data_IF_535669592827
#
_entry.id   IF_535669592827
#
_cell.length_a   1.000
_cell.length_b   1.000
_cell.length_c   1.000
_cell.angle_alpha   90.00
_cell.angle_beta   90.00
_cell.angle_gamma   90.00
#
_symmetry.space_group_name_H-M   'P 1'
#
loop_
_entity.id
_entity.type
_entity.pdbx_description
1 polymer ?
#
# COMPACT_ATOMS: atom_id res chain seq x y z
N UNK A 1 -20.84 20.14 -36.66
CA UNK A 1 -20.44 19.36 -35.89
C UNK A 1 -18.93 20.81 -35.21
N UNK A 2 -19.42 21.42 -33.97
CA UNK A 2 -19.34 22.46 -33.66
C UNK A 2 -17.80 22.04 -32.51
N UNK A 3 -17.10 21.82 -33.17
CA UNK A 3 -15.68 21.88 -32.31
C UNK A 3 -15.17 23.30 -31.57
N UNK A 4 -15.53 23.42 -30.33
CA UNK A 4 -15.13 24.88 -29.82
C UNK A 4 -13.65 24.90 -29.52
N UNK A 5 -13.00 25.54 -29.72
CA UNK A 5 -11.25 25.58 -29.36
C UNK A 5 -10.87 25.86 -27.78
N UNK A 6 -11.35 25.46 -27.32
CA UNK A 6 -11.74 25.54 -25.46
C UNK A 6 -10.96 24.10 -24.60
N UNK A 7 -10.49 23.04 -25.22
CA UNK A 7 -9.84 22.18 -24.90
C UNK A 7 -8.24 22.26 -25.00
N UNK A 8 -8.04 23.24 -25.24
CA UNK A 8 -6.35 23.11 -25.29
C UNK A 8 -6.49 24.59 -24.61
N UNK A 9 -5.53 24.42 -23.21
CA UNK A 9 -5.56 25.09 -22.34
C UNK A 9 -6.27 25.46 -20.87
N UNK A 10 -6.78 25.07 -19.54
CA UNK A 10 -6.24 25.64 -18.82
C UNK A 10 -5.72 24.52 -17.58
N UNK A 11 -4.31 24.69 -17.59
CA UNK A 11 -3.91 24.38 -16.26
C UNK A 11 -4.88 24.99 -14.66
N UNK A 12 -4.51 24.10 -13.66
CA UNK A 12 -4.80 23.88 -12.34
C UNK A 12 -6.59 23.92 -11.62
N UNK A 13 -7.11 23.10 -12.27
CA UNK A 13 -8.29 22.68 -11.43
C UNK A 13 -7.70 21.41 -10.53
N UNK A 14 -7.50 21.44 -9.64
CA UNK A 14 -7.25 20.18 -8.13
C UNK A 14 -9.15 19.63 -8.45
N UNK A 15 -8.81 18.34 -9.19
CA UNK A 15 -10.24 18.16 -8.61
C UNK A 15 -10.75 17.48 -7.36
N UNK A 16 -11.76 18.28 -6.57
CA UNK A 16 -11.97 17.99 -5.22
C UNK A 16 -11.81 16.18 -5.05
N UNK A 17 -12.49 15.47 -6.20
CA UNK A 17 -12.48 14.22 -6.34
C UNK A 17 -10.76 13.62 -7.08
N UNK A 18 -10.07 13.09 -6.36
CA UNK A 18 -8.70 12.38 -7.44
C UNK A 18 -9.69 11.59 -8.74
N UNK A 19 -8.90 11.22 -9.82
CA UNK A 19 -9.09 10.46 -10.59
C UNK A 19 -8.87 8.89 -10.11
N UNK A 20 -8.76 8.11 -10.89
CA UNK A 20 -8.71 6.33 -9.99
C UNK A 20 -6.87 6.20 -10.80
N UNK A 21 -6.84 6.84 -11.44
CA UNK A 21 -4.82 6.64 -11.82
C UNK A 21 -4.30 7.71 -10.68
N UNK A 22 -4.82 8.17 -10.19
CA UNK A 22 -4.23 9.23 -9.14
C UNK A 22 -4.50 8.59 -7.87
N UNK A 23 -5.25 7.77 -7.52
CA UNK A 23 -5.55 6.79 -6.69
C UNK A 23 -4.34 5.69 -6.15
N UNK A 24 -4.69 5.15 -7.98
CA UNK A 24 -3.48 4.00 -7.91
C UNK A 24 -2.08 4.31 -7.77
N UNK A 25 -2.09 5.57 -8.15
CA UNK A 25 -0.38 6.13 -8.43
C UNK A 25 -0.38 6.35 -6.84
N UNK A 26 -0.98 6.85 -6.01
CA UNK A 26 -0.44 7.02 -4.57
C UNK A 26 -0.41 5.25 -3.81
N UNK A 27 -1.70 4.48 -3.45
CA UNK A 27 -1.34 3.39 -3.59
C UNK A 27 -0.18 2.48 -3.98
N UNK A 28 0.21 2.74 -5.04
CA UNK A 28 1.25 2.37 -5.89
C UNK A 28 2.75 2.94 -5.09
N UNK A 29 2.63 3.87 -5.13
CA UNK A 29 4.28 5.09 -4.18
C UNK A 29 4.35 4.24 -2.12
N UNK A 30 2.82 3.98 -1.98
CA UNK A 30 2.77 3.62 -0.52
C UNK A 30 3.29 2.56 -0.63
N UNK A 31 2.77 1.12 -1.50
CA UNK A 31 3.33 -0.19 -1.74
C UNK A 31 4.96 -0.34 -1.71
N UNK A 32 5.29 0.40 -2.97
CA UNK A 32 6.88 0.66 -3.20
C UNK A 32 7.53 1.39 -1.82
N UNK A 33 7.09 1.82 -1.38
CA UNK A 33 7.51 2.91 0.28
C UNK A 33 7.43 1.63 0.96
N UNK A 34 6.47 0.37 1.47
CA UNK A 34 6.26 -0.02 2.63
C UNK A 34 6.80 -1.19 2.09
N UNK A 35 7.27 -1.72 1.17
CA UNK A 35 7.90 -2.93 0.80
C UNK A 35 9.47 -2.26 1.07
N UNK A 36 9.78 -1.18 0.27
CA UNK A 36 11.23 -1.22 0.69
C UNK A 36 11.83 -0.95 2.02
N UNK A 37 11.29 -0.05 2.70
CA UNK A 37 11.59 0.12 4.25
C UNK A 37 11.07 -1.79 4.98
N UNK A 38 10.41 -2.05 4.87
CA UNK A 38 10.54 -3.51 5.29
C UNK A 38 11.96 -4.53 4.97
N UNK A 39 12.06 -4.45 3.69
CA UNK A 39 13.39 -5.26 3.38
C UNK A 39 14.53 -4.72 3.71
N UNK A 40 14.55 -3.17 3.74
CA UNK A 40 15.76 -2.95 4.79
C UNK A 40 15.77 -3.04 5.84
N UNK A 41 14.36 -2.98 7.13
CA UNK A 41 14.77 -3.42 7.98
C UNK A 41 14.78 -5.45 8.20
N UNK A 42 14.32 -5.87 7.16
CA UNK A 42 14.83 -7.30 7.12
C UNK A 42 16.16 -7.75 6.91
N UNK A 43 16.82 -6.55 5.79
CA UNK A 43 18.05 -7.03 5.70
C UNK A 43 19.35 -6.42 6.65
N UNK A 44 19.25 -5.54 7.60
CA UNK A 44 19.75 -4.87 8.49
C UNK A 44 19.56 -5.86 9.93
N UNK A 45 18.82 -6.53 9.83
CA UNK A 45 18.61 -7.35 11.18
C UNK A 45 18.73 -8.80 11.52
N UNK A 46 19.33 -9.50 12.25
CA UNK A 46 19.07 -10.30 12.88
C UNK A 46 17.37 -10.78 13.46
N UNK A 47 16.31 -9.82 12.46
CA UNK A 47 14.94 -9.42 12.99
C UNK A 47 14.20 -11.05 12.25
N UNK A 48 14.74 -12.32 12.94
CA UNK A 48 13.69 -12.97 12.81
C UNK A 48 11.96 -12.66 12.73
N UNK A 49 11.61 -12.49 11.98
CA UNK A 49 10.20 -11.70 11.84
C UNK A 49 9.22 -12.91 12.19
N UNK A 50 9.29 -12.53 13.52
CA UNK A 50 8.90 -13.99 14.94
C UNK A 50 7.15 -13.94 14.59
N UNK A 51 6.16 -15.15 15.24
CA UNK A 51 5.09 -14.76 14.92
C UNK A 51 4.47 -13.54 15.82
N UNK A 52 5.28 -12.77 16.65
CA UNK A 52 4.70 -11.98 17.47
C UNK A 52 4.70 -10.36 16.95
N UNK A 53 5.76 -10.07 15.62
CA UNK A 53 5.89 -9.02 14.97
C UNK A 53 4.52 -9.19 13.92
N UNK A 54 4.54 -10.45 13.08
CA UNK A 54 3.19 -10.67 12.23
C UNK A 54 1.62 -10.14 13.08
N UNK A 55 1.75 -11.01 14.33
CA UNK A 55 0.61 -11.03 15.27
C UNK A 55 0.47 -9.60 16.10
N UNK A 56 1.18 -8.50 15.95
CA UNK A 56 1.06 -6.85 16.11
C UNK A 56 1.13 -6.05 14.91
N UNK A 57 1.37 -6.31 13.47
CA UNK A 57 0.71 -5.92 12.67
C UNK A 57 -0.58 -6.13 11.99
N UNK A 58 -0.96 -7.13 12.30
CA UNK A 58 -2.26 -8.16 11.94
C UNK A 58 -3.27 -7.32 13.07
N UNK A 59 -3.09 -7.26 14.36
CA UNK A 59 -3.56 -6.58 15.18
C UNK A 59 -4.16 -4.96 15.10
N UNK A 60 -2.77 -4.21 14.70
CA UNK A 60 -2.67 -2.90 14.63
C UNK A 60 -3.51 -2.75 13.46
N UNK A 61 -3.85 -3.34 12.23
CA UNK A 61 -4.38 -3.38 10.93
C UNK A 61 -5.84 -3.70 11.25
N UNK A 62 -6.01 -4.36 12.35
CA UNK A 62 -7.73 -5.10 12.31
C UNK A 62 -8.17 -3.62 13.13
N UNK A 63 -7.43 -3.07 14.05
CA UNK A 63 -8.01 -1.42 14.77
C UNK A 63 -8.47 -0.38 13.94
N UNK A 64 -7.45 -0.28 12.66
CA UNK A 64 -7.03 0.62 11.58
C UNK A 64 -8.37 0.30 10.44
N UNK A 65 -8.91 -0.92 10.52
CA UNK A 65 -10.15 -1.20 9.62
C UNK A 65 -11.20 -0.75 10.13
N UNK A 66 -11.15 -1.73 11.98
CA UNK A 66 -12.51 -0.43 12.29
C UNK A 66 -12.46 0.95 12.31
N UNK A 67 -11.40 1.37 12.93
CA UNK A 67 -11.57 3.35 12.99
C UNK A 67 -11.86 3.95 11.63
N UNK A 68 -11.60 2.82 10.62
CA UNK A 68 -12.39 3.24 9.16
C UNK A 68 -13.24 2.87 8.94
N UNK A 69 -14.04 1.98 10.02
CA UNK A 69 -15.36 1.64 9.41
C UNK A 69 -15.74 0.63 8.03
N UNK A 70 -14.79 -0.12 8.17
CA UNK A 70 -14.78 -1.18 7.14
C UNK A 70 -15.66 -1.98 7.46
N UNK A 71 -16.14 -2.63 6.61
CA UNK A 71 -17.45 -4.10 7.06
C UNK A 71 -16.37 -5.54 7.00
N UNK A 72 -16.76 -6.35 7.13
CA UNK A 72 -16.01 -7.37 7.58
C UNK A 72 -15.55 -8.17 6.36
N UNK A 73 -15.97 -7.98 4.98
CA UNK A 73 -15.03 -8.55 3.88
C UNK A 73 -14.32 -7.24 3.36
N UNK A 74 -14.24 -6.05 3.22
CA UNK A 74 -13.38 -5.26 3.40
C UNK A 74 -12.01 -5.30 4.45
N UNK A 75 -12.29 -5.73 5.73
CA UNK A 75 -11.05 -5.94 7.00
C UNK A 75 -10.90 -6.93 5.87
N UNK A 76 -11.48 -7.99 5.95
CA UNK A 76 -10.73 -9.22 5.49
C UNK A 76 -9.37 -9.31 4.14
N UNK A 77 -10.22 -8.26 3.66
CA UNK A 77 -9.39 -8.04 2.12
C UNK A 77 -8.07 -7.22 2.55
N UNK A 78 -8.52 -6.37 3.42
CA UNK A 78 -7.34 -5.61 3.95
C UNK A 78 -6.01 -6.26 4.77
N UNK A 79 -6.69 -7.30 5.47
CA UNK A 79 -5.19 -7.90 6.30
C UNK A 79 -4.85 -9.11 5.51
N UNK A 80 -5.63 -9.49 4.16
CA UNK A 80 -4.99 -10.45 3.44
C UNK A 80 -3.87 -10.03 2.79
N UNK A 81 -4.34 -8.71 2.35
CA UNK A 81 -3.22 -8.32 1.42
C UNK A 81 -2.31 -7.45 2.47
N UNK A 82 -2.16 -7.09 3.73
CA UNK A 82 -1.22 -6.31 4.75
C UNK A 82 -0.11 -7.65 4.83
N UNK A 83 -0.56 -9.02 4.66
CA UNK A 83 0.16 -10.57 4.65
C UNK A 83 0.57 -10.81 3.31
N UNK A 84 0.66 -10.35 2.41
CA UNK A 84 1.22 -10.38 1.03
C UNK A 84 2.22 -9.48 0.50
N UNK A 85 1.66 -8.33 1.19
CA UNK A 85 2.59 -7.04 0.86
C UNK A 85 4.20 -7.71 1.81
N UNK A 86 3.58 -8.15 3.02
CA UNK A 86 4.84 -8.57 4.20
C UNK A 86 5.72 -9.54 3.72
N UNK A 87 5.19 -10.56 3.12
CA UNK A 87 5.65 -11.83 3.08
C UNK A 87 6.46 -11.31 1.25
N UNK A 88 6.07 -10.36 0.47
CA UNK A 88 6.50 -10.07 -0.60
C UNK A 88 8.20 -8.87 -0.48
N UNK A 89 7.71 -8.09 0.59
CA UNK A 89 8.97 -7.90 1.75
C UNK A 89 10.47 -8.84 2.14
N UNK A 90 9.87 -9.62 2.89
CA UNK A 90 10.56 -11.05 3.46
C UNK A 90 11.37 -11.30 1.90
N UNK A 91 11.05 -11.74 0.67
CA UNK A 91 11.01 -12.23 -0.19
C UNK A 91 12.10 -11.77 -0.74
N UNK A 92 11.90 -10.08 -0.97
CA UNK A 92 13.41 -9.12 -1.53
C UNK A 92 14.27 -8.98 -0.48
N UNK A 93 13.90 -9.15 0.44
CA UNK A 93 15.19 -8.69 1.24
C UNK A 93 16.23 -10.16 1.13
N UNK A 94 15.74 -11.16 1.17
CA UNK A 94 16.24 -12.73 0.74
C UNK A 94 16.69 -12.38 -0.71
N UNK A 95 17.81 -11.87 -0.98
CA UNK A 95 18.25 -12.07 -2.46
C UNK A 95 18.32 -13.52 -2.92
N UNK A 96 18.06 -14.45 -3.55
CA UNK A 96 18.97 -15.71 -3.85
C UNK A 96 20.26 -15.13 -4.03
N UNK A 97 21.21 -15.71 -2.86
CA UNK A 97 22.03 -15.91 -3.72
C UNK A 97 22.41 -16.81 -4.54
N UNK A 98 22.74 -16.43 -6.11
CA UNK A 98 23.02 -17.11 -7.10
C UNK A 98 24.39 -16.42 -7.64
#
# INVERSE_FOLDING_TARGET
MLTTHRDCKQHVKRNAIPSLGEIEGRVAVLEVVAQSALAHVFDEGEVDIDAALLAQIRRAMHRKCKDLKLDGEDTASALLYAEELIEAAVKASHPIRQ
#
